data_IF_264504691248
#
_entry.id   IF_264504691248
#
_cell.length_a   1.000
_cell.length_b   1.000
_cell.length_c   1.000
_cell.angle_alpha   90.00
_cell.angle_beta   90.00
_cell.angle_gamma   90.00
#
_symmetry.space_group_name_H-M   'P 1'
#
loop_
_entity.id
_entity.type
_entity.pdbx_description
1 polymer ?
#
# COMPACT_ATOMS: atom_id res chain seq x y z
N UNK A 1 8.03 -14.96 17.99
CA UNK A 1 9.24 -14.17 17.31
C UNK A 1 9.66 -13.75 18.35
N UNK A 2 11.16 -13.55 17.80
CA UNK A 2 11.93 -12.49 18.50
C UNK A 2 11.95 -11.00 18.92
N UNK A 3 12.20 -10.47 19.45
CA UNK A 3 11.86 -8.98 19.91
C UNK A 3 12.87 -7.86 18.51
N UNK A 4 14.05 -8.91 17.86
CA UNK A 4 14.90 -7.84 17.01
C UNK A 4 14.47 -8.50 15.63
N UNK A 5 13.43 -9.34 15.33
CA UNK A 5 13.33 -9.89 14.29
C UNK A 5 12.06 -8.57 14.33
N UNK A 6 10.50 -8.47 14.99
CA UNK A 6 10.21 -7.78 15.22
C UNK A 6 10.02 -5.84 14.37
N UNK A 7 11.26 -5.57 15.44
CA UNK A 7 12.73 -4.32 15.25
C UNK A 7 12.80 -4.01 13.44
N UNK A 8 13.74 -5.55 13.37
CA UNK A 8 14.01 -5.46 12.16
C UNK A 8 12.73 -5.33 10.54
N UNK A 9 11.40 -6.05 10.70
CA UNK A 9 10.41 -6.11 10.38
C UNK A 9 9.97 -4.99 9.99
N UNK A 10 10.14 -3.83 11.16
CA UNK A 10 9.29 -2.90 11.53
C UNK A 10 9.99 -1.51 10.47
N UNK A 11 11.72 -1.72 10.40
CA UNK A 11 12.54 -0.98 10.13
C UNK A 11 12.46 -1.51 8.69
N UNK A 12 12.30 -2.45 7.66
CA UNK A 12 12.20 -3.18 6.79
C UNK A 12 10.45 -2.55 6.02
N UNK A 13 9.97 -3.02 6.30
CA UNK A 13 8.35 -2.07 6.32
C UNK A 13 8.20 -0.55 6.09
N UNK A 14 8.91 0.28 7.30
CA UNK A 14 9.15 1.83 6.43
C UNK A 14 10.02 1.58 5.73
N UNK A 15 10.87 1.23 5.35
CA UNK A 15 12.00 1.82 4.42
C UNK A 15 11.19 1.33 2.93
N UNK A 16 10.25 0.60 2.44
CA UNK A 16 9.56 -0.04 1.83
C UNK A 16 8.02 1.12 1.06
N UNK A 17 7.95 1.68 2.63
CA UNK A 17 6.85 3.03 2.58
C UNK A 17 7.72 4.43 2.09
N UNK A 18 8.88 4.31 2.75
CA UNK A 18 9.44 5.63 2.29
C UNK A 18 10.52 5.06 0.59
N UNK A 19 9.99 4.08 -0.09
CA UNK A 19 10.35 3.74 -1.35
C UNK A 19 9.42 4.33 -1.95
N UNK A 20 8.27 3.65 -1.52
CA UNK A 20 6.99 4.06 -2.57
C UNK A 20 6.68 5.88 -2.32
N UNK A 21 6.84 6.13 -1.57
CA UNK A 21 6.91 7.60 -1.11
C UNK A 21 7.53 8.63 -2.57
N UNK A 22 8.93 8.15 -2.32
CA UNK A 22 9.70 9.12 -3.32
C UNK A 22 9.20 8.57 -4.97
N UNK A 23 8.79 7.44 -5.49
CA UNK A 23 8.21 6.78 -6.75
C UNK A 23 6.43 8.05 -6.76
N UNK A 24 5.95 8.11 -5.49
CA UNK A 24 4.79 8.86 -5.84
C UNK A 24 4.86 9.88 -6.04
N UNK A 25 6.02 11.18 -5.23
CA UNK A 25 6.26 12.00 -5.54
C UNK A 25 6.79 12.74 -6.87
N UNK A 26 6.98 11.26 -7.48
CA UNK A 26 7.67 11.63 -9.23
C UNK A 26 6.40 11.45 -10.25
N UNK A 27 5.24 11.24 -9.42
CA UNK A 27 3.81 11.15 -10.37
C UNK A 27 2.86 12.28 -10.18
N UNK A 28 2.67 12.71 -11.34
CA UNK A 28 1.26 14.23 -11.01
C UNK A 28 -0.10 13.31 -11.10
N UNK A 29 -0.01 12.50 -11.94
CA UNK A 29 -1.79 11.47 -12.42
C UNK A 29 -1.28 10.43 -12.76
N UNK A 30 -2.48 9.62 -12.57
CA UNK A 30 -2.71 8.36 -13.04
C UNK A 30 -2.06 7.65 -14.25
N UNK A 31 -1.70 8.35 -14.95
CA UNK A 31 -0.66 7.59 -16.21
C UNK A 31 0.75 7.31 -15.51
N UNK A 32 1.17 8.64 -15.23
CA UNK A 32 2.62 8.35 -14.53
C UNK A 32 3.01 7.41 -13.29
N UNK A 33 1.66 7.23 -12.61
CA UNK A 33 1.82 6.32 -11.88
C UNK A 33 1.75 4.74 -12.76
N UNK A 34 0.70 4.43 -13.30
CA UNK A 34 0.67 3.89 -14.22
C UNK A 34 1.77 2.96 -14.60
N UNK A 35 2.68 3.68 -15.14
CA UNK A 35 4.08 3.61 -15.94
C UNK A 35 4.95 2.95 -14.79
N UNK A 36 4.89 3.75 -13.59
CA UNK A 36 5.89 3.34 -12.65
C UNK A 36 4.98 2.09 -11.48
N UNK A 37 3.65 1.83 -11.67
CA UNK A 37 3.12 1.17 -10.64
C UNK A 37 3.98 -0.25 -10.06
N UNK A 38 4.74 -0.95 -11.15
CA UNK A 38 5.47 -2.42 -10.88
C UNK A 38 6.74 -2.13 -9.75
N UNK A 39 7.22 -1.00 -9.69
CA UNK A 39 8.18 -1.08 -8.49
C UNK A 39 7.36 -1.06 -7.21
N UNK A 40 6.22 -0.31 -7.09
CA UNK A 40 5.34 -0.57 -5.78
C UNK A 40 4.76 -1.77 -5.69
N UNK A 41 4.38 -2.34 -6.88
CA UNK A 41 3.64 -3.69 -6.66
C UNK A 41 4.91 -4.45 -5.18
N UNK A 42 6.14 -4.56 -5.95
CA UNK A 42 7.00 -5.09 -5.14
C UNK A 42 7.07 -4.73 -3.90
N UNK A 43 6.78 -3.56 -3.62
CA UNK A 43 7.16 -3.01 -2.34
C UNK A 43 5.77 -3.66 -1.69
N UNK A 44 4.62 -3.30 -2.08
CA UNK A 44 3.68 -4.00 -1.19
C UNK A 44 3.70 -5.46 -1.30
N UNK A 45 4.05 -5.99 -1.76
CA UNK A 45 4.01 -7.80 -1.78
C UNK A 45 4.77 -8.19 -0.34
N UNK A 46 6.09 -7.30 -0.48
CA UNK A 46 6.83 -7.32 0.52
C UNK A 46 6.81 -6.54 2.17
N UNK A 47 5.66 -5.75 1.96
CA UNK A 47 5.27 -5.05 3.25
C UNK A 47 3.92 -6.27 3.50
N UNK A 48 2.95 -6.73 2.59
CA UNK A 48 1.70 -7.76 2.86
C UNK A 48 2.60 -9.10 3.64
N UNK A 49 3.46 -9.53 3.00
CA UNK A 49 4.41 -10.54 3.86
C UNK A 49 4.61 -10.32 5.59
N UNK A 50 5.69 -8.91 5.14
CA UNK A 50 6.13 -8.43 6.69
C UNK A 50 5.20 -8.38 7.65
N UNK A 51 3.97 -7.82 6.81
CA UNK A 51 2.67 -7.09 8.22
C UNK A 51 2.33 -7.99 9.46
N UNK A 52 1.67 -8.94 8.71
CA UNK A 52 1.44 -9.83 10.09
C UNK A 52 2.36 -10.44 11.03
N UNK A 53 3.18 -10.37 10.87
CA UNK A 53 4.51 -11.16 11.17
C UNK A 53 5.11 -9.82 12.52
N UNK A 54 4.67 -8.84 12.56
CA UNK A 54 4.31 -8.00 13.57
C UNK A 54 3.13 -7.22 14.54
N UNK A 55 2.30 -8.57 13.91
CA UNK A 55 1.05 -7.84 14.72
C UNK A 55 0.07 -6.38 13.82
N UNK A 56 0.77 -6.11 12.86
CA UNK A 56 0.00 -5.14 12.49
C UNK A 56 -0.38 -5.55 10.70
N UNK A 57 -1.93 -5.81 11.61
CA UNK A 57 -3.09 -6.37 10.66
C UNK A 57 -3.61 -5.56 9.67
N UNK A 58 -3.54 -3.74 9.79
CA UNK A 58 -4.26 -2.72 9.08
C UNK A 58 -3.23 -2.47 7.87
N UNK A 59 -1.90 -2.68 8.17
CA UNK A 59 -1.37 -2.09 7.26
C UNK A 59 -1.09 -3.60 6.32
N UNK A 60 -0.84 -4.50 6.81
CA UNK A 60 -1.19 -5.78 5.87
C UNK A 60 -2.75 -5.66 4.42
N UNK A 61 -3.66 -5.30 5.36
CA UNK A 61 -5.12 -5.18 4.38
C UNK A 61 -4.78 -4.21 3.77
N UNK A 62 -4.18 -2.66 4.28
CA UNK A 62 -3.93 -1.78 2.93
C UNK A 62 -3.44 -2.14 1.98
N UNK A 63 -1.72 -3.36 2.14
CA UNK A 63 -0.99 -3.49 1.24
C UNK A 63 -1.79 -4.31 0.18
N UNK A 64 -2.43 -5.29 0.75
CA UNK A 64 -3.33 -6.24 -0.28
C UNK A 64 -3.97 -5.75 -0.72
N UNK A 65 -4.69 -4.56 -0.19
CA UNK A 65 -6.19 -3.75 -1.65
C UNK A 65 -5.42 -3.24 -2.24
N UNK A 66 -4.32 -2.57 -2.34
CA UNK A 66 -3.47 -1.69 -2.78
C UNK A 66 -2.93 -2.53 -3.94
N UNK A 67 -2.14 -3.69 -3.36
CA UNK A 67 -1.58 -4.93 -4.70
C UNK A 67 -2.32 -5.65 -5.43
N UNK A 68 -3.47 -5.82 -5.11
CA UNK A 68 -4.73 -6.66 -5.77
C UNK A 68 -5.56 -5.31 -7.17
N UNK A 69 -4.85 -4.02 -6.66
CA UNK A 69 -5.65 -2.72 -7.61
C UNK A 69 -4.21 -2.27 -8.58
N UNK A 70 -3.19 -2.23 -8.00
CA UNK A 70 -1.81 -2.38 -9.06
C UNK A 70 -2.25 -3.73 -10.14
N UNK A 71 -2.28 -4.95 -9.52
CA UNK A 71 -1.87 -5.65 -10.63
C UNK A 71 -2.90 -6.38 -11.73
N UNK A 72 -4.05 -5.44 -11.37
CA UNK A 72 -5.24 -4.97 -12.59
C UNK A 72 -4.47 -4.01 -13.61
N UNK A 73 -3.77 -2.88 -13.29
CA UNK A 73 -3.01 -1.77 -14.03
C UNK A 73 -2.17 -2.43 -14.32
N UNK A 74 -1.11 -3.38 -13.91
CA UNK A 74 -0.46 -4.30 -14.50
C UNK A 74 -1.10 -5.38 -15.63
N UNK A 75 -2.32 -5.65 -15.93
CA UNK A 75 -2.61 -6.79 -16.59
C UNK A 75 -3.43 -5.66 -18.09
N UNK A 76 -3.50 -4.27 -17.56
CA UNK A 76 -3.88 -3.34 -18.85
C UNK A 76 -5.11 -2.53 -18.42
N UNK A 77 -5.88 -2.77 -17.02
CA UNK A 77 -6.97 -2.07 -16.77
C UNK A 77 -6.36 -0.58 -16.45
N UNK A 78 -7.29 0.47 -17.15
CA UNK A 78 -7.15 1.51 -16.50
C UNK A 78 -8.37 2.25 -15.52
N UNK A 79 -7.81 2.55 -14.18
CA UNK A 79 -8.00 2.42 -13.01
C UNK A 79 -7.67 4.15 -12.59
N UNK A 80 -8.95 4.97 -12.87
CA UNK A 80 -9.27 6.68 -12.18
C UNK A 80 -9.49 6.54 -10.86
N UNK A 81 -8.22 8.02 -10.84
CA UNK A 81 -8.18 8.28 -9.54
C UNK A 81 -7.38 7.49 -8.58
N UNK A 82 -6.54 6.45 -9.04
CA UNK A 82 -5.74 5.06 -8.44
C UNK A 82 -4.40 6.36 -8.08
N UNK A 83 -3.99 6.83 -8.69
CA UNK A 83 -2.34 7.74 -8.00
C UNK A 83 -2.76 8.20 -6.50
N UNK A 84 -4.21 8.88 -6.50
CA UNK A 84 -4.00 9.74 -5.22
C UNK A 84 -4.74 8.35 -4.19
N UNK A 85 -5.59 7.34 -4.53
CA UNK A 85 -5.85 6.42 -3.62
C UNK A 85 -4.53 5.82 -3.00
N UNK A 86 -3.58 5.52 -3.93
CA UNK A 86 -2.34 4.60 -3.54
C UNK A 86 -1.56 5.69 -2.57
N UNK A 87 -1.37 7.02 -2.79
CA UNK A 87 -0.93 7.91 -2.09
C UNK A 87 -1.51 7.70 -1.07
N UNK A 88 -2.57 7.91 -0.72
CA UNK A 88 -3.29 8.12 1.18
C UNK A 88 -3.22 6.95 1.41
N UNK A 89 -3.34 5.89 0.85
CA UNK A 89 -2.72 4.41 1.72
C UNK A 89 -1.62 4.39 2.24
N UNK A 90 -0.20 5.14 1.13
CA UNK A 90 0.80 4.67 1.75
C UNK A 90 0.93 5.36 2.90
N UNK A 91 0.70 6.60 2.59
CA UNK A 91 0.38 7.82 3.78
C UNK A 91 0.40 7.48 4.99
N UNK A 92 -1.05 6.67 5.23
CA UNK A 92 -1.87 6.43 6.03
C UNK A 92 -1.50 4.29 6.89
N UNK A 93 -0.27 4.02 5.83
CA UNK A 93 0.57 2.72 6.33
C UNK A 93 1.83 3.38 7.06
N UNK A 94 2.01 4.42 6.77
CA UNK A 94 3.47 4.87 7.40
C UNK A 94 2.73 6.08 8.23
N UNK A 95 1.53 6.16 9.25
CA UNK A 95 1.02 7.02 10.08
C UNK A 95 0.35 5.49 11.21
N UNK A 96 0.55 4.67 10.65
CA UNK A 96 -0.06 3.13 10.95
C UNK A 96 0.86 2.85 12.27
N UNK A 97 2.20 3.04 11.49
CA UNK A 97 3.89 2.40 12.07
C UNK A 97 3.80 3.36 13.24
N UNK A 98 3.69 4.65 13.39
CA UNK A 98 4.36 5.84 14.53
C UNK A 98 2.82 5.65 15.68
N UNK A 99 1.95 5.10 15.05
CA UNK A 99 0.36 5.04 15.87
C UNK A 99 -0.64 4.15 15.11
N UNK A 100 -0.56 2.43 16.01
CA UNK A 100 -1.70 1.90 15.66
C UNK A 100 -2.93 1.99 15.77
N UNK A 101 -3.37 3.16 16.42
CA UNK A 101 -4.75 3.40 16.65
C UNK A 101 -5.66 3.99 15.43
N UNK A 102 -4.30 4.70 14.72
CA UNK A 102 -5.25 4.84 13.10
C UNK A 102 -6.71 3.92 12.71
N UNK A 103 -7.28 4.63 12.39
CA UNK A 103 -8.25 3.73 11.69
C UNK A 103 -8.24 3.59 10.17
N UNK A 104 -8.47 2.91 9.46
CA UNK A 104 -8.67 1.93 7.87
C UNK A 104 -9.86 2.30 7.44
N UNK A 105 -10.85 2.23 8.51
CA UNK A 105 -12.54 2.15 7.78
C UNK A 105 -12.88 2.66 6.53
N UNK A 106 -12.21 4.19 6.80
CA UNK A 106 -12.98 4.69 6.01
C UNK A 106 -12.40 4.76 4.38
N UNK A 107 -10.81 4.55 4.58
CA UNK A 107 -10.52 4.60 3.62
C UNK A 107 -10.51 2.94 2.73
N UNK A 108 -10.45 2.24 3.58
CA UNK A 108 -10.87 0.39 3.11
C UNK A 108 -12.07 0.60 2.14
N UNK A 109 -13.04 1.35 3.23
CA UNK A 109 -14.67 1.36 2.52
C UNK A 109 -14.24 2.36 1.23
N UNK A 110 -14.09 3.30 0.95
CA UNK A 110 -13.89 4.32 -0.09
C UNK A 110 -13.17 3.04 -1.03
N UNK A 111 -12.30 2.68 -0.87
CA UNK A 111 -11.47 1.53 -2.02
C UNK A 111 -12.13 0.61 -2.23
N UNK A 112 -12.84 -0.02 -1.59
CA UNK A 112 -14.10 -1.36 -2.02
C UNK A 112 -14.79 -1.10 -2.81
N UNK A 113 -15.48 0.35 -2.37
CA UNK A 113 -16.86 1.29 -3.44
C UNK A 113 -16.28 1.25 -4.47
N UNK A 114 -15.36 2.60 -4.65
CA UNK A 114 -15.07 3.28 -5.74
C UNK A 114 -14.38 2.24 -6.79
N UNK A 115 -13.99 1.01 -6.64
CA UNK A 115 -12.94 0.18 -7.43
C UNK A 115 -13.67 -1.38 -6.80
N UNK A 116 -15.17 -1.58 -7.31
CA UNK A 116 -15.99 -2.71 -6.90
C UNK A 116 -15.66 -3.53 -8.46
N UNK A 117 -15.70 -2.79 -8.99
CA UNK A 117 -15.45 -3.64 -10.35
C UNK A 117 -14.33 -4.14 -10.72
N UNK A 118 -13.40 -3.63 -9.66
CA UNK A 118 -11.51 -4.74 -9.86
C UNK A 118 -11.46 -5.81 -8.54
N UNK A 119 -12.27 -5.85 -7.70
CA UNK A 119 -12.27 -7.08 -7.00
C UNK A 119 -13.28 -8.02 -7.22
N UNK A 120 -12.85 -9.08 -6.92
CA UNK A 120 -13.65 -10.35 -7.12
C UNK A 120 -14.56 -10.77 -6.10
#
# INVERSE_FOLDING_TARGET
>A
MSDEFIKQATKEIHEELEHNSQILKSCQNDEDFSNKCSEIEKHLHKIKGLAPMMDQKKIGELASLNDELIKKILEGEKIKGIFETIKQSNKLMKDLIRDSTVEIVGLKQTIKTKYAEFFD
#
